data_IF_973592967114
#
_entry.id   IF_973592967114
#
_cell.length_a   1.000
_cell.length_b   1.000
_cell.length_c   1.000
_cell.angle_alpha   90.00
_cell.angle_beta   90.00
_cell.angle_gamma   90.00
#
_symmetry.space_group_name_H-M   'P 1'
#
loop_
_entity.id
_entity.type
_entity.pdbx_description
1 polymer ?
#
# COMPACT_ATOMS: atom_id res chain seq x y z
N UNK A 1 18.15 5.30 20.39
CA UNK A 1 17.12 6.08 19.62
C UNK A 1 15.80 5.48 19.62
N UNK A 2 14.51 6.07 19.73
CA UNK A 2 13.35 5.10 19.61
C UNK A 2 13.20 5.53 18.12
N UNK A 3 12.80 3.94 17.86
CA UNK A 3 12.76 3.88 16.38
C UNK A 3 10.94 3.17 16.85
N UNK A 4 10.04 3.78 16.01
CA UNK A 4 8.87 3.06 15.77
C UNK A 4 8.33 1.49 14.82
N UNK A 5 7.98 0.93 14.66
CA UNK A 5 7.53 0.35 13.51
C UNK A 5 6.15 0.41 13.12
N UNK A 6 6.37 1.89 12.29
CA UNK A 6 5.22 2.20 12.41
C UNK A 6 4.93 2.77 10.24
N UNK A 7 3.99 2.55 9.79
CA UNK A 7 3.89 2.24 8.05
C UNK A 7 2.62 3.62 8.39
N UNK A 8 3.03 4.54 7.47
CA UNK A 8 2.12 5.56 7.01
C UNK A 8 2.14 6.08 5.82
N UNK A 9 0.81 6.03 5.05
CA UNK A 9 0.26 6.74 3.97
C UNK A 9 -0.36 8.12 3.85
N UNK A 10 0.29 9.33 3.36
CA UNK A 10 -0.70 10.51 3.14
C UNK A 10 -0.85 10.66 1.60
N UNK A 11 -2.15 11.38 1.30
CA UNK A 11 -2.25 11.66 0.02
C UNK A 11 -2.75 13.25 0.32
N UNK A 12 -2.33 14.27 -0.28
CA UNK A 12 -3.10 15.53 -0.50
C UNK A 12 -3.58 15.39 -1.91
N UNK A 13 -5.19 16.12 -1.74
CA UNK A 13 -5.56 16.11 -3.19
C UNK A 13 -6.59 17.47 -3.32
N UNK A 14 -6.86 17.41 -4.58
CA UNK A 14 -7.72 18.88 -4.45
C UNK A 14 -9.49 18.19 -4.14
N UNK A 15 -9.83 18.40 -2.54
CA UNK A 15 -10.49 18.58 -1.74
C UNK A 15 -10.30 17.55 -0.88
N UNK A 16 -9.38 17.48 -0.23
CA UNK A 16 -8.88 16.75 0.77
C UNK A 16 -7.67 16.17 1.01
N UNK A 17 -7.39 15.62 2.28
CA UNK A 17 -6.28 15.06 2.78
C UNK A 17 -6.60 13.42 3.28
N UNK A 18 -5.54 12.79 2.83
CA UNK A 18 -6.23 11.40 3.25
C UNK A 18 -4.94 10.61 3.95
N UNK A 19 -5.43 9.91 5.71
CA UNK A 19 -4.32 9.35 5.92
C UNK A 19 -4.69 7.77 5.89
N UNK A 20 -3.75 6.74 6.08
CA UNK A 20 -3.99 4.99 6.13
C UNK A 20 -2.37 5.01 7.20
N UNK A 21 -3.10 4.21 8.43
CA UNK A 21 -1.69 4.46 9.10
C UNK A 21 -1.80 2.76 9.25
N UNK A 22 -0.38 1.75 9.31
CA UNK A 22 -0.76 0.66 9.39
C UNK A 22 -1.57 -0.43 8.60
N UNK A 23 -1.72 0.21 7.79
CA UNK A 23 -3.16 0.06 7.11
C UNK A 23 -4.14 -0.53 7.61
N UNK A 24 -4.76 -0.47 8.52
CA UNK A 24 -5.84 -0.22 9.62
C UNK A 24 -6.01 0.88 9.68
N UNK A 25 -6.20 1.86 10.11
CA UNK A 25 -6.84 3.53 10.33
C UNK A 25 -6.60 4.49 9.13
N UNK A 26 -8.12 4.40 8.80
CA UNK A 26 -8.26 5.32 7.88
C UNK A 26 -8.94 6.69 8.35
N UNK A 27 -8.39 7.84 8.04
CA UNK A 27 -8.26 9.23 8.50
C UNK A 27 -8.54 9.96 7.31
N UNK A 28 -9.53 10.95 7.12
CA UNK A 28 -9.83 12.55 5.97
C UNK A 28 -10.69 13.18 6.47
N UNK A 29 -9.97 14.37 5.72
CA UNK A 29 -10.28 15.35 5.86
C UNK A 29 -11.13 16.24 4.99
N UNK A 30 -12.13 16.93 4.83
CA UNK A 30 -12.63 17.33 3.23
C UNK A 30 -13.29 18.74 4.01
N UNK A 31 -12.65 19.52 4.55
CA UNK A 31 -13.43 20.41 4.66
C UNK A 31 -14.71 20.66 5.69
N UNK A 32 -15.16 19.55 6.11
CA UNK A 32 -16.24 19.61 7.39
C UNK A 32 -15.18 19.24 8.35
N UNK A 33 -14.17 19.01 8.74
CA UNK A 33 -13.60 18.30 9.95
C UNK A 33 -13.17 16.78 9.60
N UNK A 34 -12.51 16.61 10.30
CA UNK A 34 -11.72 15.13 10.24
C UNK A 34 -12.71 13.71 10.63
N UNK A 35 -12.57 12.93 9.54
CA UNK A 35 -13.34 11.98 9.57
C UNK A 35 -12.46 10.86 9.64
N UNK A 36 -12.94 9.75 10.61
CA UNK A 36 -12.07 8.36 10.89
C UNK A 36 -13.17 6.97 10.61
N UNK A 37 -12.75 6.46 9.89
CA UNK A 37 -13.18 5.45 9.40
C UNK A 37 -13.18 3.95 10.48
N UNK A 38 -14.74 3.85 10.86
CA UNK A 38 -14.76 2.05 11.57
C UNK A 38 -13.90 1.41 10.94
N UNK A 39 -13.24 0.15 12.05
CA UNK A 39 -12.16 -0.73 11.42
C UNK A 39 -12.99 -1.82 12.03
N UNK A 40 -13.55 -2.82 10.76
CA UNK A 40 -14.44 -3.63 10.72
C UNK A 40 -14.09 -4.62 11.95
N UNK A 41 -14.28 -5.20 12.92
CA UNK A 41 -14.11 -5.72 14.29
C UNK A 41 -13.51 -7.26 14.22
N UNK A 42 -13.44 -8.02 12.97
CA UNK A 42 -14.09 -9.31 12.45
C UNK A 42 -12.71 -9.54 11.14
N UNK A 43 -12.35 -8.23 10.75
CA UNK A 43 -11.20 -8.55 9.43
C UNK A 43 -9.69 -8.68 10.64
N UNK A 44 -8.91 -10.21 9.57
CA UNK A 44 -7.69 -10.30 10.34
C UNK A 44 -6.81 -9.70 9.84
N UNK A 45 -5.45 -9.22 10.06
CA UNK A 45 -4.07 -8.44 9.92
C UNK A 45 -3.58 -8.86 8.82
N UNK A 46 -3.96 -10.36 8.53
CA UNK A 46 -3.50 -10.70 6.88
C UNK A 46 -4.16 -9.96 5.54
N UNK A 47 -5.39 -10.41 6.28
CA UNK A 47 -6.60 -9.49 5.13
C UNK A 47 -7.05 -7.64 4.85
N UNK A 48 -6.34 -7.11 6.26
CA UNK A 48 -6.06 -5.98 6.24
C UNK A 48 -4.39 -5.52 5.37
N UNK A 49 -3.78 -6.59 5.44
CA UNK A 49 -2.48 -6.03 4.36
C UNK A 49 -2.65 -6.71 3.28
N UNK A 50 -3.21 -6.85 2.80
CA UNK A 50 -3.49 -7.12 1.26
C UNK A 50 -2.87 -8.69 1.25
N UNK A 51 -2.60 -9.29 1.95
CA UNK A 51 -2.47 -10.77 1.77
C UNK A 51 -3.38 -12.38 0.92
N UNK A 52 -4.46 -11.94 1.59
CA UNK A 52 -5.74 -12.85 1.57
C UNK A 52 -5.97 -12.33 0.09
N UNK A 53 -6.28 -11.21 -0.52
CA UNK A 53 -6.42 -10.30 -1.53
C UNK A 53 -5.22 -10.99 -3.15
N UNK A 54 -4.20 -10.76 -2.70
CA UNK A 54 -2.90 -11.08 -3.49
C UNK A 54 -2.95 -12.60 -3.52
N UNK A 55 -2.75 -13.20 -2.23
CA UNK A 55 -3.43 -15.04 -2.44
C UNK A 55 -4.58 -15.38 -3.95
N UNK A 56 -5.78 -14.44 -3.60
CA UNK A 56 -6.90 -15.21 -3.98
C UNK A 56 -6.58 -14.29 -5.87
N UNK A 57 -6.19 -13.30 -5.92
CA UNK A 57 -6.03 -12.47 -7.25
C UNK A 57 -4.60 -13.38 -7.91
N UNK A 58 -3.82 -14.14 -7.61
CA UNK A 58 -3.25 -15.44 -7.83
C UNK A 58 -4.21 -16.08 -8.42
N UNK A 59 -4.79 -16.72 -7.85
CA UNK A 59 -5.72 -18.00 -8.00
C UNK A 59 -6.65 -17.64 -9.41
N UNK A 60 -7.06 -16.28 -9.14
CA UNK A 60 -8.58 -15.94 -10.05
C UNK A 60 -7.60 -15.76 -11.31
N UNK A 61 -6.24 -15.10 -11.64
CA UNK A 61 -5.34 -15.10 -12.83
C UNK A 61 -5.57 -16.37 -13.37
N UNK A 62 -4.77 -17.41 -12.80
CA UNK A 62 -4.57 -18.80 -13.21
C UNK A 62 -5.55 -19.17 -13.56
N UNK A 63 -6.87 -19.32 -13.33
CA UNK A 63 -8.19 -20.09 -13.50
C UNK A 63 -8.54 -18.88 -14.86
N UNK A 64 -8.71 -17.99 -14.63
CA UNK A 64 -8.62 -17.49 -15.91
C UNK A 64 -8.25 -17.14 -17.38
N UNK A 65 -6.86 -17.72 -16.95
CA UNK A 65 -5.60 -17.15 -17.60
C UNK A 65 -5.52 -16.00 -18.09
N UNK A 66 -5.77 -15.07 -17.31
CA UNK A 66 -5.29 -13.51 -17.45
C UNK A 66 -3.75 -13.44 -17.02
N UNK A 67 -3.24 -12.39 -17.29
CA UNK A 67 -2.21 -11.96 -16.84
C UNK A 67 -2.39 -11.23 -15.35
N UNK A 68 -1.26 -11.65 -14.33
CA UNK A 68 -1.44 -11.01 -12.78
C UNK A 68 -1.11 -9.28 -13.13
N UNK A 69 -1.44 -8.20 -11.90
CA UNK A 69 -1.22 -7.13 -12.00
C UNK A 69 -0.42 -6.75 -12.24
N UNK A 70 0.67 -7.30 -10.73
CA UNK A 70 1.82 -7.49 -10.60
C UNK A 70 3.18 -8.58 -11.60
N UNK A 71 2.42 -8.65 -12.87
CA UNK A 71 3.24 -9.64 -13.48
C UNK A 71 4.05 -8.82 -14.20
N UNK A 72 5.21 -9.46 -14.77
CA UNK A 72 6.23 -8.45 -16.68
C UNK A 72 6.96 -7.20 -15.53
N UNK A 73 7.13 -6.52 -16.19
CA UNK A 73 7.57 -5.13 -15.92
C UNK A 73 7.05 -4.66 -15.24
N UNK A 74 5.87 -4.77 -14.66
CA UNK A 74 5.06 -4.37 -13.35
C UNK A 74 6.04 -5.04 -12.10
N UNK A 75 6.33 -6.53 -11.89
CA UNK A 75 6.86 -7.23 -11.23
C UNK A 75 8.86 -6.10 -10.68
N UNK A 76 9.23 -5.82 -11.93
CA UNK A 76 10.47 -5.22 -11.89
C UNK A 76 10.70 -3.62 -11.67
N UNK A 77 9.79 -3.19 -12.02
CA UNK A 77 9.51 -1.55 -11.58
C UNK A 77 10.14 -0.94 -10.52
N UNK A 78 9.84 -1.44 -9.24
CA UNK A 78 10.22 -0.59 -8.32
C UNK A 78 11.59 -0.90 -8.13
N UNK A 79 11.93 -2.71 -7.87
CA UNK A 79 13.50 -3.34 -8.16
C UNK A 79 14.74 -1.85 -8.44
N UNK A 80 14.17 -1.80 -10.24
CA UNK A 80 15.03 -0.87 -11.13
C UNK A 80 14.97 0.69 -10.24
N UNK A 81 14.20 1.23 -9.74
CA UNK A 81 13.99 2.40 -9.03
C UNK A 81 15.01 2.39 -7.60
N UNK A 82 14.55 1.02 -7.44
CA UNK A 82 15.89 0.99 -6.30
C UNK A 82 17.24 0.72 -6.19
N UNK A 83 17.42 0.13 -7.63
CA UNK A 83 19.02 -0.05 -8.21
C UNK A 83 19.08 1.38 -8.74
N UNK A 84 18.77 2.38 -8.76
CA UNK A 84 19.19 3.92 -8.99
C UNK A 84 19.73 4.36 -8.18
N UNK A 85 18.63 4.25 -7.63
CA UNK A 85 18.73 5.43 -6.22
C UNK A 85 19.85 4.28 -5.06
N UNK A 86 20.36 3.31 -5.42
CA UNK A 86 21.57 2.49 -4.88
C UNK A 86 22.86 2.85 -4.97
N UNK A 87 22.65 3.05 -6.63
CA UNK A 87 23.58 3.36 -7.90
C UNK A 87 24.27 5.08 -6.98
N UNK A 88 23.55 5.73 -7.23
CA UNK A 88 23.52 7.27 -6.92
C UNK A 88 24.21 7.89 -5.87
N UNK A 89 23.25 6.77 -4.99
CA UNK A 89 24.13 6.53 -3.31
C UNK A 89 25.71 6.27 -2.83
N UNK A 90 26.34 5.53 -4.05
CA UNK A 90 27.55 4.77 -3.39
C UNK A 90 28.45 5.79 -5.08
N UNK A 91 28.08 6.40 -5.71
CA UNK A 91 28.74 7.12 -6.62
C UNK A 91 29.54 8.16 -6.16
N UNK A 92 28.57 8.66 -4.44
CA UNK A 92 29.06 10.26 -3.93
C UNK A 92 30.02 9.62 -2.81
#
# INVERSE_FOLDING_TARGET
>A
RAGSQRESVQAVTDGGLYDVTDMREWREERGQGILIKPIPGWQTTLAQRGFVGCARHFIDCVQNQTVPETAGEQAILAQRVVEALWRDAISE
#
